data_IF_321153882396
#
_entry.id   IF_321153882396
#
_cell.length_a   1.000
_cell.length_b   1.000
_cell.length_c   1.000
_cell.angle_alpha   90.00
_cell.angle_beta   90.00
_cell.angle_gamma   90.00
#
_symmetry.space_group_name_H-M   'P 1'
#
loop_
_entity.id
_entity.type
_entity.pdbx_description
1 polymer ?
#
# COMPACT_ATOMS: atom_id res chain seq x y z
N UNK A 1 7.89 -12.27 7.57
CA UNK A 1 8.90 -11.61 6.21
C UNK A 1 7.86 -12.47 4.99
N UNK A 2 7.91 -11.93 3.75
CA UNK A 2 6.43 -12.37 2.51
C UNK A 2 7.38 -12.43 1.33
N UNK A 3 7.05 -13.73 0.62
CA UNK A 3 7.20 -13.59 -0.85
C UNK A 3 6.03 -13.61 -1.75
N UNK A 4 6.19 -12.97 -2.79
CA UNK A 4 4.65 -12.56 -3.67
C UNK A 4 5.67 -13.36 -4.56
N UNK A 5 4.30 -14.19 -5.45
CA UNK A 5 4.44 -14.37 -6.70
C UNK A 5 2.93 -14.79 -7.10
N UNK A 6 3.28 -14.26 -8.35
CA UNK A 6 2.04 -14.08 -9.72
C UNK A 6 2.58 -14.96 -11.15
N UNK A 7 1.55 -16.00 -10.83
CA UNK A 7 1.98 -17.33 -11.92
C UNK A 7 0.88 -16.78 -13.24
N UNK A 8 1.20 -16.30 -14.59
CA UNK A 8 0.34 -16.47 -15.89
C UNK A 8 -0.93 -15.71 -15.35
N UNK A 9 -1.17 -14.91 -14.56
CA UNK A 9 -2.41 -13.61 -14.65
C UNK A 9 -2.52 -12.87 -15.54
N UNK A 10 -3.65 -12.92 -15.68
CA UNK A 10 -5.11 -12.67 -17.18
C UNK A 10 -6.05 -11.62 -16.42
N UNK A 11 -6.20 -10.89 -17.00
CA UNK A 11 -7.56 -10.05 -16.66
C UNK A 11 -7.45 -9.04 -18.21
N UNK A 12 -9.13 -9.30 -17.97
CA UNK A 12 -10.03 -9.38 -19.36
C UNK A 12 -10.70 -7.42 -18.77
N UNK A 13 -11.01 -6.80 -19.16
CA UNK A 13 -12.15 -5.91 -19.07
C UNK A 13 -13.35 -5.66 -20.39
N UNK A 14 -14.48 -6.40 -20.61
CA UNK A 14 -15.21 -6.43 -21.43
C UNK A 14 -13.73 -7.23 -22.36
N UNK A 15 -14.01 -6.43 -23.84
CA UNK A 15 -13.65 -7.21 -25.02
C UNK A 15 -11.62 -6.76 -25.34
N UNK A 16 -11.31 -5.89 -23.90
CA UNK A 16 -10.01 -5.49 -23.85
C UNK A 16 -9.14 -6.48 -23.02
N UNK A 17 -8.22 -7.25 -23.21
CA UNK A 17 -7.09 -8.04 -22.34
C UNK A 17 -6.06 -7.10 -22.00
N UNK A 18 -6.04 -6.56 -20.58
CA UNK A 18 -5.86 -5.62 -19.80
C UNK A 18 -4.12 -6.52 -19.17
N UNK A 19 -4.18 -7.56 -18.79
CA UNK A 19 -3.07 -8.16 -18.20
C UNK A 19 -3.12 -9.57 -19.04
N UNK A 20 -1.65 -9.89 -19.35
CA UNK A 20 -1.63 -10.98 -20.69
C UNK A 20 -0.44 -12.10 -19.96
N UNK A 21 -0.91 -13.25 -19.17
CA UNK A 21 0.12 -13.52 -18.58
C UNK A 21 1.25 -13.38 -17.67
N UNK A 22 0.99 -12.21 -17.24
CA UNK A 22 2.06 -11.70 -16.18
C UNK A 22 2.56 -12.45 -15.29
N UNK A 23 3.93 -13.16 -15.29
CA UNK A 23 4.55 -13.69 -14.31
C UNK A 23 5.39 -12.72 -13.22
N UNK A 24 5.49 -12.34 -12.26
CA UNK A 24 6.16 -12.25 -11.07
C UNK A 24 6.75 -12.28 -10.24
N UNK A 25 7.97 -12.59 -9.67
CA UNK A 25 8.57 -12.93 -8.23
C UNK A 25 9.20 -11.95 -7.34
N UNK A 26 8.42 -11.52 -6.04
CA UNK A 26 9.24 -10.75 -5.31
C UNK A 26 9.56 -11.56 -3.72
N UNK A 27 10.93 -11.82 -3.60
CA UNK A 27 11.40 -12.15 -2.67
C UNK A 27 11.36 -11.30 -1.45
N UNK A 28 11.49 -11.94 -0.43
CA UNK A 28 11.43 -10.42 1.14
C UNK A 28 12.61 -9.80 1.19
N UNK A 29 11.70 -8.30 1.23
CA UNK A 29 12.80 -7.44 1.33
C UNK A 29 13.61 -6.42 -0.13
N UNK A 30 12.76 -7.57 -1.06
CA UNK A 30 13.16 -6.92 -2.28
C UNK A 30 11.96 -5.50 -2.81
N UNK A 31 12.72 -4.64 -3.58
CA UNK A 31 12.29 -3.24 -4.01
C UNK A 31 11.78 -3.32 -5.48
N UNK A 32 10.56 -3.52 -6.46
CA UNK A 32 9.80 -3.64 -7.55
C UNK A 32 9.23 -2.20 -7.94
N UNK A 33 9.85 -1.51 -9.26
CA UNK A 33 9.32 -0.49 -9.64
C UNK A 33 8.72 -1.30 -11.09
N UNK A 34 7.53 -1.03 -11.32
CA UNK A 34 6.45 -1.11 -12.04
C UNK A 34 7.02 -0.24 -13.19
N UNK A 35 7.40 -0.57 -14.53
CA UNK A 35 7.37 0.92 -15.27
C UNK A 35 6.83 0.57 -16.67
N UNK A 36 6.22 1.54 -17.20
CA UNK A 36 5.01 1.97 -18.33
C UNK A 36 4.58 2.75 -18.78
N UNK A 37 3.54 2.92 -19.73
CA UNK A 37 2.79 4.13 -20.54
C UNK A 37 1.55 4.03 -19.04
N UNK A 38 0.89 5.52 -19.27
CA UNK A 38 -0.17 5.23 -18.66
C UNK A 38 -1.56 4.25 -19.06
N UNK A 39 -1.92 3.76 -18.86
CA UNK A 39 -3.17 2.28 -19.26
C UNK A 39 -2.45 1.52 -19.61
N UNK A 40 -1.46 0.88 -18.95
CA UNK A 40 -0.53 -0.42 -19.26
C UNK A 40 -1.15 -1.55 -18.69
N UNK A 41 -1.87 -1.52 -17.40
CA UNK A 41 -2.01 -2.62 -16.59
C UNK A 41 -1.49 -2.17 -15.22
N UNK A 42 -1.28 -1.24 -15.01
CA UNK A 42 0.05 -1.43 -13.44
C UNK A 42 -0.92 -1.27 -12.41
N UNK A 43 -1.67 -0.40 -12.36
CA UNK A 43 -2.32 0.00 -11.28
C UNK A 43 -3.78 -1.17 -11.34
N UNK A 44 -4.03 -2.10 -12.43
CA UNK A 44 -5.10 -3.20 -12.28
C UNK A 44 -4.07 -4.27 -11.83
N UNK A 45 -2.74 -4.76 -12.07
CA UNK A 45 -2.28 -5.95 -11.55
C UNK A 45 -2.07 -5.23 -9.56
N UNK A 46 -1.61 -4.43 -9.65
CA UNK A 46 -1.33 -3.69 -7.77
C UNK A 46 -3.00 -3.68 -7.34
N UNK A 47 -4.24 -3.45 -8.20
CA UNK A 47 -5.56 -3.47 -7.57
C UNK A 47 -5.41 -5.20 -7.19
N UNK A 48 -5.35 -6.44 -8.35
CA UNK A 48 -5.31 -7.46 -7.99
C UNK A 48 -4.71 -8.20 -7.03
N UNK A 49 -3.16 -7.56 -7.16
CA UNK A 49 -2.63 -8.07 -6.10
C UNK A 49 -3.11 -8.15 -4.15
N UNK A 50 -3.76 -6.54 -4.15
CA UNK A 50 -4.24 -6.43 -3.31
C UNK A 50 -5.20 -6.90 -2.89
N UNK A 51 -6.26 -7.50 -3.50
CA UNK A 51 -7.41 -8.14 -3.84
C UNK A 51 -8.75 -6.99 -4.19
N UNK A 52 -8.25 -5.86 -4.43
CA UNK A 52 -9.69 -5.01 -4.68
C UNK A 52 -10.22 -5.05 -5.96
N UNK A 53 -9.52 -6.11 -6.56
CA UNK A 53 -9.91 -6.88 -8.20
C UNK A 53 -10.10 -7.59 -8.64
N UNK A 54 -10.32 -8.75 -9.05
CA UNK A 54 -10.49 -10.11 -9.39
C UNK A 54 -9.51 -10.12 -10.58
N UNK A 55 -9.21 -11.96 -10.49
CA UNK A 55 -8.35 -12.28 -11.55
C UNK A 55 -9.16 -12.84 -12.39
N UNK A 56 -8.95 -13.11 -13.87
CA UNK A 56 -10.04 -14.09 -14.80
C UNK A 56 -9.12 -15.42 -14.38
N UNK A 57 -7.49 -15.20 -14.71
CA UNK A 57 -6.47 -16.53 -14.83
C UNK A 57 -5.85 -16.43 -14.17
N UNK A 58 -4.76 -17.54 -13.79
CA UNK A 58 -3.65 -17.20 -12.89
C UNK A 58 -3.75 -17.43 -11.50
N UNK A 59 -2.20 -17.22 -10.86
CA UNK A 59 -2.61 -17.14 -9.65
C UNK A 59 -2.08 -16.60 -8.87
N UNK A 60 -2.18 -15.56 -7.49
CA UNK A 60 -1.56 -15.05 -6.90
C UNK A 60 -0.79 -15.71 -5.57
N UNK A 61 -0.09 -15.74 -5.08
CA UNK A 61 0.67 -16.18 -3.91
C UNK A 61 1.40 -15.42 -2.93
N UNK A 62 0.77 -15.25 -1.75
CA UNK A 62 1.43 -14.76 -0.44
C UNK A 62 2.19 -16.01 0.35
N UNK A 63 3.40 -16.29 0.53
CA UNK A 63 4.54 -16.93 1.45
C UNK A 63 3.89 -18.56 0.94
N UNK A 64 3.52 -18.99 -0.51
CA UNK A 64 3.06 -20.38 -0.83
C UNK A 64 1.57 -20.41 -1.06
N UNK A 65 0.96 -19.75 -0.37
CA UNK A 65 -0.37 -19.44 -0.25
C UNK A 65 -1.31 -18.66 -1.54
N UNK A 66 -2.20 -19.27 -1.86
CA UNK A 66 -2.87 -18.83 -2.91
C UNK A 66 -4.06 -18.65 -2.19
N UNK A 67 -3.71 -16.74 -2.64
CA UNK A 67 -4.62 -15.64 -2.50
C UNK A 67 -5.76 -15.01 -2.95
N UNK A 68 -6.33 -15.72 -4.41
CA UNK A 68 -7.22 -15.03 -5.08
C UNK A 68 -8.52 -15.07 -4.72
N UNK A 69 -8.75 -15.68 -3.80
CA UNK A 69 -9.82 -15.64 -2.97
C UNK A 69 -10.14 -14.82 -1.45
N UNK A 70 -8.99 -14.73 -1.29
CA UNK A 70 -9.02 -14.18 0.07
C UNK A 70 -9.06 -12.64 0.38
N UNK A 71 -10.01 -12.35 0.94
CA UNK A 71 -10.68 -10.79 1.05
C UNK A 71 -9.33 -9.99 1.22
N UNK A 72 -9.47 -8.36 0.68
CA UNK A 72 -7.99 -7.25 0.92
C UNK A 72 -7.27 -7.30 2.24
N UNK A 73 -8.38 -7.19 3.60
CA UNK A 73 -8.26 -6.85 4.59
C UNK A 73 -7.39 -8.04 5.00
N UNK A 74 -7.70 -9.37 4.70
CA UNK A 74 -7.11 -10.68 5.60
C UNK A 74 -5.14 -11.38 4.43
N UNK A 75 -5.58 -10.24 3.63
CA UNK A 75 -4.20 -10.17 2.67
C UNK A 75 -2.83 -9.86 3.61
N UNK A 76 -2.62 -9.29 4.28
CA UNK A 76 -1.80 -8.52 4.85
C UNK A 76 -1.15 -7.63 4.03
N UNK A 77 -1.59 -6.77 3.10
CA UNK A 77 -1.00 -6.13 1.87
C UNK A 77 -1.39 -4.69 2.97
N UNK A 78 -0.61 -3.48 2.52
CA UNK A 78 -0.70 -2.14 2.54
C UNK A 78 -1.00 -1.77 0.74
N UNK A 79 -1.50 -0.87 0.59
CA UNK A 79 -1.83 0.01 -0.52
C UNK A 79 -2.20 1.31 -0.21
N UNK A 80 -1.05 2.15 -0.84
CA UNK A 80 -0.74 3.64 -1.14
C UNK A 80 -1.56 3.79 -2.54
N UNK A 81 -2.70 4.34 -3.04
CA UNK A 81 -3.44 4.68 -4.22
C UNK A 81 -2.81 6.25 -4.76
N UNK A 82 -2.64 6.71 -5.96
CA UNK A 82 -2.65 8.14 -6.39
C UNK A 82 -3.20 9.04 -5.66
N UNK A 83 -4.45 8.84 -5.44
CA UNK A 83 -5.20 9.69 -4.68
C UNK A 83 -5.04 9.97 -3.19
N UNK A 84 -3.85 8.85 -2.20
CA UNK A 84 -3.98 8.96 -1.12
C UNK A 84 -5.03 8.80 -0.07
N UNK A 85 -6.03 8.48 -0.98
CA UNK A 85 -7.30 8.18 0.23
C UNK A 85 -7.60 8.59 1.23
N UNK A 86 -6.93 9.73 2.04
CA UNK A 86 -7.12 10.54 3.10
C UNK A 86 -8.55 10.83 3.41
N UNK A 87 -9.01 9.80 4.58
CA UNK A 87 -10.63 10.81 5.07
C UNK A 87 -10.19 11.93 5.43
N UNK A 88 -10.85 12.94 4.67
CA UNK A 88 -10.83 14.35 4.78
C UNK A 88 -11.34 15.00 5.76
N UNK A 89 -12.67 14.55 6.75
CA UNK A 89 -12.92 14.56 8.12
C UNK A 89 -12.27 14.21 8.94
N UNK A 90 -11.49 13.48 9.12
CA UNK A 90 -10.70 13.23 10.15
C UNK A 90 -9.25 14.47 10.01
N UNK A 91 -8.57 14.39 11.44
CA UNK A 91 -6.95 14.20 11.90
C UNK A 91 -5.91 13.73 10.82
N UNK A 92 -4.74 14.09 10.76
CA UNK A 92 -3.39 13.29 10.08
C UNK A 92 -3.79 12.20 11.21
N UNK A 93 -3.30 12.44 12.61
CA UNK A 93 -4.00 11.41 13.54
C UNK A 93 -4.47 10.78 13.75
N UNK A 94 -5.62 10.62 13.34
CA UNK A 94 -7.21 9.92 13.01
C UNK A 94 -6.74 8.89 11.83
N UNK A 95 -6.64 9.52 11.23
CA UNK A 95 -5.98 9.39 9.67
C UNK A 95 -5.05 7.99 10.20
N UNK A 96 -3.90 8.27 10.52
CA UNK A 96 -3.04 7.42 10.37
C UNK A 96 -3.28 5.96 11.17
N UNK A 97 -4.04 6.58 12.50
CA UNK A 97 -4.28 5.61 13.69
C UNK A 97 -5.83 4.88 12.90
N UNK A 98 -6.27 5.13 12.24
CA UNK A 98 -7.90 3.63 11.96
C UNK A 98 -7.35 3.05 11.59
N UNK A 99 -6.96 2.03 11.18
CA UNK A 99 -6.72 0.86 10.73
C UNK A 99 -6.10 0.02 12.11
N UNK A 100 -5.67 0.52 12.77
CA UNK A 100 -5.44 -0.03 14.72
C UNK A 100 -6.54 0.15 15.33
N UNK A 101 -7.28 1.27 15.15
CA UNK A 101 -9.06 1.40 16.04
C UNK A 101 -9.39 0.36 15.75
N UNK A 102 -9.52 -0.22 14.20
CA UNK A 102 -10.84 -1.10 13.68
C UNK A 102 -10.25 -2.44 14.25
N UNK A 103 -8.92 -2.78 14.05
CA UNK A 103 -8.35 -3.64 15.12
C UNK A 103 -8.33 -4.05 16.59
N UNK A 104 -8.78 -3.23 17.20
CA UNK A 104 -9.01 -3.11 18.76
C UNK A 104 -6.90 -3.16 19.45
N UNK A 105 -6.36 -2.77 18.52
CA UNK A 105 -5.33 -2.76 19.26
C UNK A 105 -5.02 -1.72 20.68
N UNK A 106 -4.18 -1.71 21.60
CA UNK A 106 -4.32 -1.75 22.76
C UNK A 106 -4.03 -0.18 22.99
N UNK A 107 -4.46 0.96 23.60
CA UNK A 107 -4.02 2.69 23.30
C UNK A 107 -2.37 2.99 23.39
N UNK A 108 -1.80 1.61 24.23
CA UNK A 108 -0.40 2.43 24.48
C UNK A 108 0.23 1.73 23.34
N UNK A 109 0.06 0.72 22.61
CA UNK A 109 0.71 0.21 21.31
C UNK A 109 0.10 1.18 20.05
N UNK A 110 -0.93 1.73 20.04
CA UNK A 110 -1.40 2.74 19.34
C UNK A 110 -0.56 4.18 19.39
N UNK A 111 -0.81 4.61 20.51
CA UNK A 111 0.51 5.71 20.62
C UNK A 111 1.68 5.69 20.49
N UNK A 112 2.55 4.32 20.52
CA UNK A 112 3.57 3.89 20.51
C UNK A 112 4.00 3.98 18.99
N UNK A 113 3.56 3.18 18.30
CA UNK A 113 3.51 3.26 16.91
C UNK A 113 3.18 4.75 16.06
N UNK A 114 2.28 5.18 16.56
CA UNK A 114 2.07 6.38 15.68
C UNK A 114 3.15 7.54 16.06
N UNK A 115 3.99 7.64 17.39
CA UNK A 115 5.18 8.45 17.76
C UNK A 115 6.09 7.95 16.51
N UNK A 116 6.21 6.44 16.94
CA UNK A 116 7.94 6.09 15.84
C UNK A 116 7.34 6.43 14.05
N UNK A 117 6.12 6.17 13.88
CA UNK A 117 5.98 6.61 11.81
C UNK A 117 5.77 7.93 12.05
N UNK A 118 5.12 8.90 12.51
CA UNK A 118 5.18 10.07 12.66
C UNK A 118 6.67 10.83 12.64
N UNK A 119 7.61 10.56 13.33
CA UNK A 119 8.59 10.69 13.23
C UNK A 119 9.26 10.63 12.10
N UNK A 120 9.27 9.44 12.21
CA UNK A 120 10.14 8.70 10.11
C UNK A 120 9.89 9.50 9.26
N UNK A 121 8.57 10.02 9.21
CA UNK A 121 8.13 10.39 7.80
C UNK A 121 7.68 12.05 8.19
N UNK A 122 8.61 12.45 9.53
CA UNK A 122 8.24 13.88 9.76
C UNK A 122 7.04 14.55 9.66
N UNK A 123 6.56 14.09 10.25
CA UNK A 123 4.40 14.42 10.32
C UNK A 123 4.06 14.31 11.37
N UNK A 124 5.20 14.34 12.38
CA UNK A 124 4.74 14.82 13.62
C UNK A 124 4.20 15.88 14.16
N UNK A 125 4.46 17.18 14.02
CA UNK A 125 4.28 18.86 13.61
C UNK A 125 2.84 18.79 12.78
N UNK A 126 2.04 17.79 12.14
CA UNK A 126 1.13 18.26 11.32
C UNK A 126 -0.24 17.17 12.04
N UNK A 127 -0.02 16.40 13.40
CA UNK A 127 -0.71 15.23 13.74
C UNK A 127 -2.22 16.31 14.09
N UNK A 128 -2.38 16.96 13.97
CA UNK A 128 -4.02 17.88 14.18
C UNK A 128 -4.54 18.44 13.41
N UNK A 129 -3.26 18.35 11.67
CA UNK A 129 -4.09 19.10 11.01
C UNK A 129 -5.07 17.58 9.97
N UNK A 130 -6.12 18.91 9.50
CA UNK A 130 -6.91 17.90 8.13
C UNK A 130 -6.31 17.76 6.93
N UNK A 131 -6.74 16.65 6.33
CA UNK A 131 -6.17 16.68 4.54
C UNK A 131 -6.28 18.23 3.64
N UNK A 132 -7.15 18.97 4.23
CA UNK A 132 -7.24 19.93 3.28
C UNK A 132 -6.37 20.71 3.36
N UNK A 133 -5.40 20.96 4.96
CA UNK A 133 -4.26 22.05 5.27
C UNK A 133 -2.98 21.34 5.13
N UNK A 134 -2.63 19.88 4.15
CA UNK A 134 -1.65 19.82 4.20
C UNK A 134 -0.93 19.72 2.09
N UNK A 135 -0.07 19.92 2.28
CA UNK A 135 0.45 19.97 1.30
C UNK A 135 0.31 18.76 0.15
N UNK A 136 0.68 18.59 -0.89
CA UNK A 136 0.68 17.01 -1.88
C UNK A 136 1.64 16.43 -1.05
N UNK A 137 3.00 16.31 -1.04
CA UNK A 137 3.76 15.66 -0.49
C UNK A 137 3.62 15.45 1.53
N UNK A 138 2.89 15.93 1.78
CA UNK A 138 2.65 15.91 2.92
C UNK A 138 1.16 14.84 3.25
N UNK A 139 0.15 14.83 2.28
CA UNK A 139 -0.69 14.24 2.14
C UNK A 139 -0.23 12.76 1.77
N UNK A 140 0.70 12.70 1.05
CA UNK A 140 1.75 11.63 0.34
C UNK A 140 2.10 10.70 1.61
N UNK A 141 2.86 11.07 2.35
CA UNK A 141 3.46 10.45 3.95
C UNK A 141 2.41 10.01 4.96
N UNK A 142 1.28 11.45 4.94
CA UNK A 142 0.11 11.05 5.61
C UNK A 142 -0.37 9.42 5.60
N UNK A 143 -0.50 9.21 3.95
CA UNK A 143 -1.09 8.19 3.52
C UNK A 143 -0.15 6.99 3.87
N UNK A 144 1.51 7.13 3.58
CA UNK A 144 2.01 6.05 4.26
C UNK A 144 2.34 5.46 5.66
N UNK A 145 2.16 6.79 6.42
CA UNK A 145 1.92 6.57 7.94
C UNK A 145 1.00 5.71 8.53
N UNK A 146 -0.46 5.61 7.46
CA UNK A 146 -1.44 4.97 7.54
C UNK A 146 -1.23 3.63 7.06
N UNK A 147 -0.38 3.51 5.89
CA UNK A 147 -0.40 1.89 6.07
C UNK A 147 0.64 1.59 6.62
N UNK A 148 2.00 1.97 7.20
CA UNK A 148 3.00 1.74 7.83
C UNK A 148 2.58 1.30 8.83
N UNK A 149 1.82 1.71 10.08
CA UNK A 149 1.29 1.66 11.61
C UNK A 149 0.90 -0.17 11.05
N UNK A 150 0.06 -0.53 10.30
CA UNK A 150 -0.14 -1.64 10.46
C UNK A 150 0.83 -2.78 9.96
N UNK A 151 2.05 -2.29 9.99
CA UNK A 151 3.33 -3.57 10.13
C UNK A 151 2.61 -4.32 8.83
N UNK A 152 2.53 -4.17 7.61
CA UNK A 152 2.52 -5.34 6.36
C UNK A 152 3.20 -5.68 5.91
N UNK A 153 3.16 -7.46 5.72
CA UNK A 153 4.18 -8.38 4.58
C UNK A 153 4.41 -7.15 3.44
N UNK A 154 3.86 -7.05 2.98
CA UNK A 154 3.96 -6.40 1.50
C UNK A 154 3.42 -5.36 1.21
N UNK A 155 3.98 -4.13 1.18
CA UNK A 155 3.61 -2.94 0.31
C UNK A 155 3.71 -2.63 -1.12
N UNK A 156 2.48 -1.65 -1.61
CA UNK A 156 2.11 -2.13 -3.01
C UNK A 156 1.89 -0.10 -3.24
N UNK A 157 3.07 0.66 -3.82
CA UNK A 157 2.32 2.20 -4.29
C UNK A 157 1.50 2.14 -5.62
N UNK A 158 0.75 2.37 -5.61
CA UNK A 158 -0.12 3.14 -7.26
C UNK A 158 0.38 4.39 -7.48
N UNK A 159 2.16 4.28 -7.47
CA UNK A 159 2.45 5.72 -8.25
C UNK A 159 4.16 5.78 -7.93
N UNK A 160 4.78 6.04 -8.90
CA UNK A 160 6.04 6.11 -8.02
C UNK A 160 6.36 7.49 -7.31
N UNK A 161 7.37 7.16 -6.12
CA UNK A 161 7.87 7.97 -4.72
C UNK A 161 8.39 8.73 -5.01
N UNK A 162 8.29 10.03 -6.45
CA UNK A 162 8.99 11.08 -7.00
C UNK A 162 9.52 12.05 -5.84
N UNK A 163 8.41 11.94 -5.34
CA UNK A 163 8.15 13.35 -4.12
C UNK A 163 8.79 12.62 -2.28
N UNK A 164 9.40 11.59 -2.65
CA UNK A 164 10.16 10.86 -1.52
C UNK A 164 11.41 11.37 -1.21
N UNK A 165 12.73 11.81 -0.27
CA UNK A 165 13.02 11.80 -0.21
C UNK A 165 14.22 10.67 -0.24
N UNK A 166 15.36 10.79 -1.19
CA UNK A 166 16.23 9.27 -1.29
C UNK A 166 16.41 8.54 0.34
N UNK A 167 16.76 9.56 1.39
CA UNK A 167 16.48 9.33 2.78
C UNK A 167 15.56 8.58 3.29
N UNK A 168 14.06 8.63 3.10
CA UNK A 168 13.00 7.95 3.61
C UNK A 168 12.86 6.62 2.67
N UNK A 169 13.33 6.49 1.30
CA UNK A 169 13.53 5.22 1.17
C UNK A 169 14.76 4.32 1.56
N UNK A 170 15.20 4.89 1.52
CA UNK A 170 16.22 3.70 2.53
C UNK A 170 15.62 3.58 3.92
N UNK A 171 15.36 3.99 4.46
CA UNK A 171 14.33 3.71 5.65
C UNK A 171 13.58 3.09 5.92
N UNK A 172 12.56 3.08 4.76
CA UNK A 172 11.53 1.81 4.26
C UNK A 172 12.32 0.50 4.20
N UNK A 173 13.80 0.36 3.43
CA UNK A 173 14.34 -1.00 3.23
C UNK A 173 14.42 -1.72 4.82
N UNK A 174 14.31 -1.40 5.55
CA UNK A 174 14.92 -1.54 7.19
C UNK A 174 13.98 -2.10 7.88
#
# INVERSE_FOLDING_TARGET
MATLKVNNLTKNFGNTQVLKQINLEVIDGEFIVLLGPSGCGKSTLLNIIAGLETVDDGEILIDEYVVNRVEPKDRNIAMVFQSYALYPAMTVRDNVIFGLKQRKVSKEQIEKSLKHFSQMLQIDQLLDRKPAQLSGGQRQRVAMGRALVREPQIFLFDEPLSNLDAKLRVEMRH
#
